data_IF_710080326363
#
_entry.id   IF_710080326363
#
_cell.length_a   1.000
_cell.length_b   1.000
_cell.length_c   1.000
_cell.angle_alpha   90.00
_cell.angle_beta   90.00
_cell.angle_gamma   90.00
#
_symmetry.space_group_name_H-M   'P 1'
#
loop_
_entity.id
_entity.type
_entity.pdbx_description
1 polymer ?
#
# COMPACT_ATOMS: atom_id res chain seq x y z
N UNK A 1 3.32 -7.27 -3.20
CA UNK A 1 3.35 -7.01 -4.55
C UNK A 1 2.04 -6.61 -4.93
N UNK A 2 1.98 -6.59 -6.16
CA UNK A 2 0.97 -6.26 -6.84
C UNK A 2 0.60 -7.42 -8.24
N UNK A 3 0.20 -8.33 -8.53
CA UNK A 3 -0.17 -9.00 -9.42
C UNK A 3 -1.67 -8.42 -10.01
N UNK A 4 -1.34 -7.89 -11.32
CA UNK A 4 -2.53 -7.51 -12.22
C UNK A 4 -3.09 -6.40 -11.14
N UNK A 5 -2.78 -5.90 -10.41
CA UNK A 5 -3.33 -4.92 -9.60
C UNK A 5 -4.21 -5.36 -7.92
N UNK A 6 -4.03 -6.69 -7.75
CA UNK A 6 -4.06 -7.38 -6.63
C UNK A 6 -3.16 -7.49 -5.79
N UNK A 7 -3.25 -7.30 -4.96
CA UNK A 7 -1.82 -7.53 -3.61
C UNK A 7 -1.69 -8.95 -3.15
N UNK A 8 -0.28 -9.22 -3.45
CA UNK A 8 0.20 -10.97 -2.95
C UNK A 8 1.15 -10.35 -1.99
N UNK A 9 1.37 -11.63 -1.33
CA UNK A 9 2.47 -11.34 -0.54
C UNK A 9 3.88 -12.77 -1.89
N UNK A 10 4.43 -11.64 -1.88
CA UNK A 10 5.60 -11.80 -3.20
C UNK A 10 6.39 -13.39 -2.64
N UNK A 11 6.55 -13.87 -1.31
CA UNK A 11 6.65 -14.70 -0.89
C UNK A 11 6.39 -16.35 -0.61
N UNK A 12 5.23 -16.37 -0.97
CA UNK A 12 3.92 -17.18 -1.25
C UNK A 12 3.89 -17.29 -2.68
N UNK A 13 4.53 -16.75 -3.79
CA UNK A 13 3.64 -16.24 -5.01
C UNK A 13 5.25 -17.21 -5.89
N UNK A 14 4.52 -18.27 -6.41
CA UNK A 14 5.46 -19.19 -7.44
C UNK A 14 5.70 -17.96 -8.72
N UNK A 15 7.40 -17.96 -9.07
CA UNK A 15 7.81 -17.25 -10.40
C UNK A 15 6.58 -17.61 -11.52
N UNK A 16 6.63 -19.16 -12.06
CA UNK A 16 6.28 -19.13 -13.01
C UNK A 16 4.36 -19.65 -13.13
N UNK A 17 3.85 -19.24 -11.72
CA UNK A 17 2.33 -19.07 -11.49
C UNK A 17 2.01 -17.64 -12.61
N UNK A 18 2.70 -16.75 -12.04
CA UNK A 18 2.62 -15.53 -13.02
C UNK A 18 2.90 -14.96 -14.35
N UNK A 19 3.03 -15.97 -15.44
CA UNK A 19 3.75 -15.91 -16.14
C UNK A 19 2.85 -14.89 -17.29
N UNK A 20 3.18 -14.05 -17.67
CA UNK A 20 2.09 -13.10 -18.39
C UNK A 20 1.42 -12.09 -17.67
N UNK A 21 1.71 -11.97 -16.11
CA UNK A 21 1.00 -11.23 -15.42
C UNK A 21 1.82 -9.79 -15.20
N UNK A 22 0.86 -8.40 -15.39
CA UNK A 22 1.55 -7.54 -14.48
C UNK A 22 2.25 -7.43 -12.98
N UNK A 23 3.23 -7.35 -12.61
CA UNK A 23 4.13 -6.76 -11.95
C UNK A 23 4.41 -5.77 -11.18
N UNK A 24 4.29 -5.27 -10.17
CA UNK A 24 4.35 -4.21 -9.47
C UNK A 24 4.96 -4.09 -8.23
N UNK A 25 6.25 -3.51 -8.03
CA UNK A 25 6.87 -3.51 -6.68
C UNK A 25 6.40 -2.31 -6.02
N UNK A 26 7.25 -1.87 -5.03
CA UNK A 26 7.22 -0.53 -4.17
C UNK A 26 8.09 0.16 -5.23
N UNK A 27 8.89 -0.12 -5.99
CA UNK A 27 10.04 0.59 -6.44
C UNK A 27 8.89 1.30 -8.11
N UNK A 28 8.25 0.81 -8.31
CA UNK A 28 7.03 0.79 -9.16
C UNK A 28 6.15 1.54 -9.32
N UNK A 29 5.83 2.42 -8.08
CA UNK A 29 4.64 3.60 -7.93
C UNK A 29 4.65 4.51 -7.91
N UNK A 30 6.52 5.25 -7.51
CA UNK A 30 6.84 6.56 -7.78
C UNK A 30 6.67 6.65 -9.53
N UNK A 31 6.50 7.87 -9.85
CA UNK A 31 6.84 8.35 -11.42
C UNK A 31 7.84 8.50 -11.87
N UNK A 32 8.07 8.05 -13.14
CA UNK A 32 9.88 8.13 -13.31
C UNK A 32 10.38 9.95 -13.20
N UNK A 33 9.75 10.66 -12.87
CA UNK A 33 10.23 11.96 -12.62
C UNK A 33 10.70 11.81 -11.12
N UNK A 34 9.87 10.86 -10.41
CA UNK A 34 10.85 10.64 -8.73
C UNK A 34 9.47 11.53 -7.82
N UNK A 35 7.99 11.78 -8.86
CA UNK A 35 6.80 11.93 -8.32
C UNK A 35 5.68 10.83 -7.01
N UNK A 36 5.67 11.27 -5.99
CA UNK A 36 5.55 9.64 -5.01
C UNK A 36 4.02 9.74 -6.01
N UNK A 37 3.55 7.93 -5.74
CA UNK A 37 2.28 7.83 -5.36
C UNK A 37 1.51 8.42 -4.23
N UNK A 38 -0.08 8.59 -4.36
CA UNK A 38 -0.48 9.46 -3.55
C UNK A 38 -0.60 8.73 -2.31
N UNK A 39 -0.85 7.04 -2.19
CA UNK A 39 -0.84 6.44 -0.98
C UNK A 39 0.97 6.95 0.11
N UNK A 40 2.23 6.61 -1.22
CA UNK A 40 3.71 6.70 -0.82
C UNK A 40 3.20 8.33 -0.31
N UNK A 41 2.99 9.67 -0.78
CA UNK A 41 2.57 10.47 -0.06
C UNK A 41 1.94 11.22 1.02
N UNK A 42 0.95 9.95 1.20
CA UNK A 42 0.04 10.10 2.55
C UNK A 42 0.72 9.68 3.68
N UNK A 43 1.75 8.50 3.51
CA UNK A 43 3.04 8.05 4.76
C UNK A 43 3.93 9.44 5.33
N UNK A 44 4.19 10.12 3.84
CA UNK A 44 5.10 10.75 3.87
C UNK A 44 4.29 12.58 5.04
N UNK A 45 3.07 12.69 4.80
CA UNK A 45 2.14 13.66 4.98
C UNK A 45 1.66 13.62 6.29
N UNK A 46 2.11 11.94 6.75
CA UNK A 46 1.38 12.10 8.35
C UNK A 46 2.54 11.11 9.31
N UNK A 47 3.68 10.67 8.65
CA UNK A 47 4.62 10.86 9.21
C UNK A 47 4.24 8.81 9.88
N UNK A 48 3.36 8.62 9.13
CA UNK A 48 3.07 7.13 10.25
C UNK A 48 3.72 5.80 9.86
N UNK A 49 5.03 6.18 10.34
CA UNK A 49 5.87 4.74 10.47
C UNK A 49 7.11 5.35 11.63
N UNK A 50 7.67 4.30 12.22
CA UNK A 50 8.72 4.57 13.16
C UNK A 50 9.88 3.76 12.13
N UNK A 51 9.84 2.45 12.40
CA UNK A 51 11.57 2.00 11.65
C UNK A 51 11.41 1.72 10.01
N UNK A 52 9.92 2.10 9.58
CA UNK A 52 9.71 2.01 8.19
C UNK A 52 9.56 0.85 7.70
N UNK A 53 10.51 -0.32 8.32
CA UNK A 53 10.79 -1.54 7.19
C UNK A 53 9.42 -2.15 7.20
N UNK A 54 7.96 -2.37 7.72
CA UNK A 54 6.67 -2.57 7.27
C UNK A 54 5.80 -1.88 6.37
N UNK A 55 6.36 -0.76 6.06
CA UNK A 55 5.81 0.43 5.03
C UNK A 55 5.50 -0.16 3.38
N UNK A 56 6.79 -0.35 3.01
CA UNK A 56 6.70 -1.15 1.40
C UNK A 56 5.51 -2.22 1.58
N UNK A 57 5.21 -3.34 2.45
CA UNK A 57 4.09 -3.73 2.21
C UNK A 57 2.69 -3.21 2.99
N UNK A 58 2.08 -2.46 3.64
CA UNK A 58 1.38 -1.68 3.86
C UNK A 58 0.95 -0.88 2.94
N UNK A 59 2.00 0.08 1.83
CA UNK A 59 2.01 0.64 0.86
C UNK A 59 1.02 -0.20 -0.34
N UNK A 60 1.62 -1.19 -0.56
CA UNK A 60 1.31 -1.93 -2.13
C UNK A 60 -0.12 -2.14 -1.65
N UNK A 61 -0.31 -3.10 0.18
CA UNK A 61 -1.70 -3.41 0.13
C UNK A 61 -2.66 -2.72 0.01
N UNK A 62 -2.51 -1.80 0.28
CA UNK A 62 -3.45 -0.24 0.82
C UNK A 62 -4.09 0.44 -1.07
N UNK A 63 -2.49 0.45 -1.81
CA UNK A 63 -2.87 0.74 -3.34
C UNK A 63 -3.81 0.02 -3.76
N UNK A 64 -3.41 -1.40 -3.74
CA UNK A 64 -4.14 -2.72 -4.49
C UNK A 64 -5.87 -2.66 -4.25
N UNK A 65 -6.07 -2.24 -2.45
CA UNK A 65 -7.11 -2.30 -2.19
C UNK A 65 -7.99 -1.25 -2.70
N UNK A 66 -7.50 -0.18 -2.31
CA UNK A 66 -8.07 1.74 -2.67
C UNK A 66 -7.98 1.50 -4.40
N UNK A 67 -7.61 0.76 -5.26
CA UNK A 67 -8.26 0.04 -6.46
C UNK A 67 -9.76 -0.28 -6.51
N UNK A 68 -10.06 -1.12 -5.46
CA UNK A 68 -11.04 -1.54 -5.76
C UNK A 68 -12.40 -0.81 -4.62
N UNK A 69 -11.91 -0.21 -3.85
CA UNK A 69 -12.63 0.60 -2.74
C UNK A 69 -11.79 2.00 -2.73
N UNK A 70 -12.29 2.97 -3.06
CA UNK A 70 -11.66 4.32 -3.22
C UNK A 70 -11.72 4.85 -2.23
N UNK A 71 -12.72 4.84 -1.30
CA UNK A 71 -13.28 5.60 -0.48
C UNK A 71 -13.72 4.74 0.71
N UNK A 72 -13.25 3.94 1.55
CA UNK A 72 -12.79 3.18 2.25
C UNK A 72 -13.43 4.19 3.93
N UNK A 73 -14.25 3.43 4.60
CA UNK A 73 -14.23 3.96 5.98
C UNK A 73 -12.43 3.32 6.32
N UNK A 74 -12.54 3.78 7.92
CA UNK A 74 -10.98 3.66 8.53
C UNK A 74 -11.11 2.36 8.92
N UNK A 75 -12.12 0.82 9.13
CA UNK A 75 -12.50 -0.07 9.80
C UNK A 75 -12.11 -0.87 8.55
N UNK A 76 -12.69 -0.68 7.03
CA UNK A 76 -12.54 -1.26 5.76
C UNK A 76 -11.07 -1.49 5.17
N UNK A 77 -10.58 0.12 5.52
CA UNK A 77 -9.24 -0.44 5.35
C UNK A 77 -8.07 -0.75 5.95
N UNK A 78 -8.43 -0.72 7.13
CA UNK A 78 -7.58 -1.52 8.44
C UNK A 78 -7.82 -2.89 8.18
N UNK A 79 -9.41 -3.55 7.54
CA UNK A 79 -9.37 -4.72 7.41
C UNK A 79 -8.77 -5.49 5.92
N UNK A 80 -8.44 -4.47 4.88
CA UNK A 80 -7.75 -4.40 3.79
C UNK A 80 -6.67 -4.92 4.09
N UNK A 81 -5.66 -4.22 4.97
CA UNK A 81 -4.29 -4.11 5.08
C UNK A 81 -4.06 -5.05 6.61
N UNK A 82 -4.87 -6.04 6.93
CA UNK A 82 -4.77 -6.94 8.05
C UNK A 82 -3.59 -7.92 7.97
N UNK A 83 -3.52 -8.37 6.86
CA UNK A 83 -2.29 -9.58 6.25
C UNK A 83 -1.15 -8.82 6.60
N UNK A 84 -0.84 -7.47 6.85
CA UNK A 84 0.42 -6.76 7.42
C UNK A 84 0.85 -6.79 8.72
N UNK A 85 1.86 -7.01 9.33
CA UNK A 85 2.42 -6.95 10.51
C UNK A 85 3.66 -5.93 11.15
N UNK A 86 3.33 -4.79 11.70
CA UNK A 86 4.57 -4.21 12.16
C UNK A 86 5.02 -4.65 13.54
N UNK A 87 6.59 -4.38 13.61
CA UNK A 87 7.07 -4.81 15.02
C UNK A 87 7.08 -3.57 15.97
N UNK A 88 6.56 -2.73 15.27
CA UNK A 88 6.92 -1.00 16.24
C UNK A 88 4.97 -1.17 16.43
N UNK A 89 4.16 -1.91 16.30
CA UNK A 89 2.94 -1.94 16.59
C UNK A 89 2.04 -0.68 16.32
N UNK A 90 2.50 0.14 15.61
CA UNK A 90 2.30 1.84 15.43
C UNK A 90 1.21 1.62 13.77
N UNK A 91 0.08 0.83 14.26
CA UNK A 91 -0.60 0.84 13.19
C UNK A 91 -1.77 1.76 13.03
N UNK A 92 -2.37 2.16 14.18
CA UNK A 92 -2.66 3.39 14.24
C UNK A 92 -2.60 4.58 13.51
N UNK A 93 -1.46 4.86 13.82
CA UNK A 93 -0.54 6.02 12.57
C UNK A 93 -0.80 5.47 11.38
N UNK A 94 0.05 4.07 11.24
CA UNK A 94 -0.32 3.53 10.15
C UNK A 94 -1.65 3.96 8.90
N UNK A 95 -2.41 3.04 9.78
CA UNK A 95 -3.62 3.45 9.35
C UNK A 95 -3.81 5.03 9.08
N UNK A 96 -3.70 6.02 9.96
CA UNK A 96 -3.99 7.29 9.31
C UNK A 96 -3.06 7.98 8.23
N UNK A 97 -2.20 7.06 8.24
CA UNK A 97 -1.31 7.87 6.79
C UNK A 97 -1.61 6.97 5.46
N UNK A 98 -2.09 5.88 5.60
CA UNK A 98 -3.05 5.21 4.93
C UNK A 98 -4.46 5.89 4.21
N UNK A 99 -5.23 5.96 5.24
CA UNK A 99 -6.37 7.02 5.03
C UNK A 99 -5.99 8.35 4.17
N UNK A 100 -5.10 8.83 4.71
CA UNK A 100 -4.49 10.17 4.10
C UNK A 100 -4.08 10.41 2.44
N UNK A 101 -3.59 8.77 2.35
CA UNK A 101 -3.17 8.59 0.83
C UNK A 101 -4.40 7.94 0.06
N UNK A 102 -5.07 7.77 0.98
CA UNK A 102 -6.75 7.56 0.13
C UNK A 102 -7.81 8.60 -0.20
N UNK A 103 -7.34 9.64 0.50
CA UNK A 103 -7.60 10.89 0.72
C UNK A 103 -6.93 11.80 -0.73
N UNK A 104 -5.92 11.17 -0.47
CA UNK A 104 -5.08 11.67 -2.07
C UNK A 104 -5.07 11.65 -3.24
N UNK A 105 -5.56 10.02 -3.52
CA UNK A 105 -6.02 9.62 -4.66
C UNK A 105 -7.52 9.82 -5.02
N UNK A 106 -8.29 10.20 -4.45
CA UNK A 106 -9.60 10.68 -5.10
C UNK A 106 -9.50 12.49 -5.32
N UNK A 107 -8.48 12.81 -4.75
CA UNK A 107 -8.12 14.22 -5.58
C UNK A 107 -7.52 14.41 -6.61
N UNK A 108 -6.70 12.76 -6.64
CA UNK A 108 -5.89 12.82 -8.12
C UNK A 108 -6.59 13.14 -9.48
#
# INVERSE_FOLDING_TARGET
MLVDDVPRYSCSVLTHSVRGQKITTIEGLASADGTLSPVQQGVIDEQGFQCAFCMPGFVMAATGYLKTNPNPSRQELAHGVSGNLCRCQDYDKILTALMRGAENMRRA
#
